data_IF_026779741049
#
_entry.id   IF_026779741049
#
_cell.length_a   1.000
_cell.length_b   1.000
_cell.length_c   1.000
_cell.angle_alpha   90.00
_cell.angle_beta   90.00
_cell.angle_gamma   90.00
#
_symmetry.space_group_name_H-M   'P 1'
#
loop_
_entity.id
_entity.type
_entity.pdbx_description
1 polymer ?
#
# COMPACT_ATOMS: atom_id res chain seq x y z
N UNK A 1 -0.73 -2.19 21.36
CA UNK A 1 -2.10 -2.01 21.00
C UNK A 1 -1.89 -0.55 19.87
N UNK A 2 -1.90 0.41 20.70
CA UNK A 2 -1.62 1.81 19.43
C UNK A 2 -0.90 2.04 18.58
N UNK A 3 0.22 0.81 18.13
CA UNK A 3 1.16 1.20 16.81
C UNK A 3 0.43 0.31 15.79
N UNK A 4 -0.60 -0.36 16.07
CA UNK A 4 -1.25 -1.32 15.23
C UNK A 4 -2.27 -0.89 14.43
N UNK A 5 -3.29 0.52 15.57
CA UNK A 5 -4.74 1.36 15.23
C UNK A 5 -3.79 2.55 14.40
N UNK A 6 -2.16 3.02 14.62
CA UNK A 6 -2.23 3.78 13.90
C UNK A 6 -1.47 3.59 12.03
N UNK A 7 -0.80 2.50 12.18
CA UNK A 7 -0.73 1.60 10.98
C UNK A 7 -1.57 1.87 9.93
N UNK A 8 -2.99 0.94 10.67
CA UNK A 8 -4.43 0.57 10.43
C UNK A 8 -4.98 2.35 9.76
N UNK A 9 -4.44 3.20 10.70
CA UNK A 9 -5.02 4.49 10.38
C UNK A 9 -4.39 5.21 9.15
N UNK A 10 -3.47 5.14 8.77
CA UNK A 10 -2.51 5.43 8.22
C UNK A 10 -2.54 4.90 6.84
N UNK A 11 -2.81 3.76 6.54
CA UNK A 11 -3.05 2.90 5.49
C UNK A 11 -4.53 3.08 4.99
N UNK A 12 -5.97 3.28 5.82
CA UNK A 12 -7.29 3.59 5.44
C UNK A 12 -7.09 5.04 5.05
N UNK A 13 -6.01 6.19 5.41
CA UNK A 13 -5.83 7.13 4.84
C UNK A 13 -5.69 7.52 3.45
N UNK A 14 -4.08 6.45 3.25
CA UNK A 14 -3.54 6.93 2.22
C UNK A 14 -4.37 6.07 0.81
N UNK A 15 -5.30 5.11 1.55
CA UNK A 15 -6.00 5.28 0.15
C UNK A 15 -7.25 5.68 -0.32
N UNK A 16 -7.45 6.75 0.83
CA UNK A 16 -8.94 7.50 0.51
C UNK A 16 -8.26 8.80 0.08
N UNK A 17 -7.03 9.09 0.55
CA UNK A 17 -6.56 10.61 0.23
C UNK A 17 -5.87 10.41 -1.56
N UNK A 18 -6.10 9.45 -2.17
CA UNK A 18 -5.42 9.21 -3.68
C UNK A 18 -6.78 9.25 -4.54
N UNK A 19 -8.11 8.90 -4.13
CA UNK A 19 -9.77 8.75 -5.06
C UNK A 19 -9.87 10.40 -4.71
N UNK A 20 -9.73 11.37 -3.47
CA UNK A 20 -10.26 12.65 -3.68
C UNK A 20 -9.55 13.81 -4.72
N UNK A 21 -8.44 13.13 -4.91
CA UNK A 21 -8.05 14.07 -6.29
C UNK A 21 -8.73 13.86 -7.70
N UNK A 22 -9.54 12.59 -7.99
CA UNK A 22 -10.09 11.97 -9.01
C UNK A 22 -11.24 12.89 -9.19
N UNK A 23 -12.06 13.16 -8.05
CA UNK A 23 -13.59 13.58 -7.87
C UNK A 23 -13.21 14.96 -8.03
N UNK A 24 -12.63 15.73 -8.21
CA UNK A 24 -12.65 17.30 -8.45
C UNK A 24 -12.93 17.51 -9.39
N UNK A 25 -12.70 16.63 -10.61
CA UNK A 25 -12.65 17.03 -12.14
C UNK A 25 -14.20 16.09 -12.60
N UNK A 26 -15.29 16.55 -12.38
CA UNK A 26 -16.74 15.80 -12.87
C UNK A 26 -16.71 16.05 -14.35
N UNK A 27 -15.96 15.70 -14.73
CA UNK A 27 -16.41 15.84 -16.50
C UNK A 27 -16.44 13.99 -17.00
N UNK A 28 -17.13 13.82 -18.38
CA UNK A 28 -17.09 11.96 -18.75
C UNK A 28 -15.98 11.85 -18.90
N UNK A 29 -14.99 12.80 -18.92
CA UNK A 29 -13.39 12.40 -19.45
C UNK A 29 -12.75 11.77 -18.34
N UNK A 30 -13.43 12.39 -17.33
CA UNK A 30 -12.81 12.16 -15.71
C UNK A 30 -13.60 10.41 -14.96
N UNK A 31 -14.73 9.90 -15.28
CA UNK A 31 -15.06 8.30 -15.23
C UNK A 31 -14.59 7.71 -16.46
N UNK A 32 -13.84 8.18 -17.25
CA UNK A 32 -13.24 7.18 -18.24
C UNK A 32 -11.53 6.90 -17.92
N UNK A 33 -11.01 7.80 -17.66
CA UNK A 33 -9.45 8.13 -17.08
C UNK A 33 -9.41 7.67 -15.68
N UNK A 34 -10.73 7.50 -14.71
CA UNK A 34 -10.55 7.16 -13.45
C UNK A 34 -11.04 5.27 -13.81
N UNK A 35 -11.93 4.79 -14.44
CA UNK A 35 -12.34 3.73 -15.02
C UNK A 35 -10.69 3.08 -15.54
N UNK A 36 -9.92 3.56 -16.66
CA UNK A 36 -8.66 3.32 -17.20
C UNK A 36 -7.51 2.77 -15.75
N UNK A 37 -7.54 3.78 -15.29
CA UNK A 37 -6.57 3.69 -13.98
C UNK A 37 -7.10 2.64 -13.19
N UNK A 38 -8.03 2.52 -12.40
CA UNK A 38 -8.37 1.34 -11.84
C UNK A 38 -7.83 -0.15 -12.43
N UNK A 39 -7.84 0.08 -13.95
CA UNK A 39 -7.74 -1.21 -14.50
C UNK A 39 -6.18 -1.82 -14.35
N UNK A 40 -5.22 -0.40 -14.90
CA UNK A 40 -4.15 -0.06 -14.65
C UNK A 40 -3.40 -0.63 -13.31
N UNK A 41 -4.33 0.01 -12.79
CA UNK A 41 -3.70 0.30 -11.21
C UNK A 41 -3.85 -1.88 -10.84
N UNK A 42 -5.00 -1.67 -10.98
CA UNK A 42 -5.17 -3.59 -10.41
C UNK A 42 -4.47 -4.40 -11.03
N UNK A 43 -3.89 -4.64 -12.52
CA UNK A 43 -2.84 -5.11 -13.39
C UNK A 43 -1.53 -4.72 -12.32
N UNK A 44 -1.13 -3.61 -12.50
CA UNK A 44 0.02 -3.60 -11.43
C UNK A 44 0.53 -4.14 -10.61
N UNK A 45 -0.82 -4.28 -9.68
CA UNK A 45 -1.22 -4.39 -7.92
C UNK A 45 -0.74 -5.97 -8.15
N UNK A 46 -1.37 -7.01 -8.88
CA UNK A 46 -1.83 -8.42 -9.36
C UNK A 46 0.13 -8.64 -9.62
N UNK A 47 0.52 -7.99 -10.67
CA UNK A 47 2.31 -7.88 -10.72
C UNK A 47 3.26 -7.77 -9.67
N UNK A 48 2.79 -7.02 -8.63
CA UNK A 48 3.82 -6.48 -7.48
C UNK A 48 3.61 -7.76 -6.49
N UNK A 49 2.27 -7.81 -6.35
CA UNK A 49 1.53 -9.25 -5.53
C UNK A 49 2.47 -11.03 -5.75
N UNK A 50 2.67 -10.45 -7.09
CA UNK A 50 3.04 -11.78 -8.16
C UNK A 50 4.77 -12.25 -7.41
N UNK A 51 4.98 -10.80 -7.58
CA UNK A 51 6.74 -10.83 -7.24
C UNK A 51 7.05 -10.88 -6.31
N UNK A 52 6.23 -9.98 -4.81
CA UNK A 52 6.24 -10.21 -3.97
C UNK A 52 6.54 -11.65 -2.83
N UNK A 53 5.23 -12.45 -3.29
CA UNK A 53 5.11 -13.65 -2.64
C UNK A 53 6.20 -14.53 -3.43
N UNK A 54 6.99 -14.30 -5.17
CA UNK A 54 7.56 -15.14 -5.42
C UNK A 54 9.35 -15.11 -4.96
N UNK A 55 9.44 -13.92 -4.60
CA UNK A 55 10.91 -13.28 -4.09
C UNK A 55 10.85 -14.24 -2.08
N UNK A 56 9.36 -13.64 -1.88
CA UNK A 56 9.19 -14.46 -0.10
C UNK A 56 9.59 -16.00 -0.38
N UNK A 57 8.64 -17.03 -1.85
CA UNK A 57 9.02 -18.18 -1.37
C UNK A 57 10.48 -18.96 -1.74
N UNK A 58 11.08 -18.07 -2.44
CA UNK A 58 12.25 -17.95 -2.78
C UNK A 58 13.44 -17.94 -1.85
N UNK A 59 12.96 -17.21 -0.62
CA UNK A 59 13.85 -17.24 0.39
C UNK A 59 13.27 -18.18 1.66
N UNK A 60 11.90 -18.70 1.35
CA UNK A 60 11.91 -19.66 2.45
C UNK A 60 11.64 -21.19 1.48
N UNK A 61 13.01 -21.17 0.69
CA UNK A 61 13.15 -22.67 -0.01
C UNK A 61 13.26 -24.20 1.01
N UNK A 62 13.22 -23.85 2.12
CA UNK A 62 13.15 -25.08 2.74
C UNK A 62 11.68 -25.47 3.70
N UNK A 63 10.54 -24.42 3.42
CA UNK A 63 9.04 -24.93 3.90
C UNK A 63 8.02 -24.06 2.69
N UNK A 64 7.59 -25.16 2.19
CA UNK A 64 6.53 -24.59 1.25
C UNK A 64 5.52 -23.93 1.37
N UNK A 65 5.15 -22.40 1.55
CA UNK A 65 3.75 -22.06 2.34
C UNK A 65 2.69 -22.72 1.43
N UNK A 66 2.56 -22.79 0.48
CA UNK A 66 1.13 -23.48 0.38
C UNK A 66 1.09 -24.73 0.40
N UNK A 67 2.04 -25.41 0.71
CA UNK A 67 1.69 -26.86 1.15
C UNK A 67 1.20 -27.15 2.66
N UNK A 68 2.18 -26.12 3.11
CA UNK A 68 2.19 -26.18 4.62
C UNK A 68 0.71 -25.63 5.21
N UNK A 69 0.31 -24.15 4.13
CA UNK A 69 -0.96 -24.08 4.05
C UNK A 69 -2.16 -24.67 4.50
N UNK A 70 -2.33 -25.78 3.12
CA UNK A 70 -3.20 -26.68 2.98
C UNK A 70 -2.77 -27.87 3.60
N UNK A 71 -2.04 -28.07 4.57
CA UNK A 71 -1.78 -29.05 5.72
C UNK A 71 -2.65 -28.25 7.15
N UNK A 72 -2.40 -27.34 6.94
CA UNK A 72 -3.45 -26.40 8.01
C UNK A 72 -2.83 -26.26 9.00
N UNK A 73 -1.08 -25.77 9.04
CA UNK A 73 0.03 -25.29 9.77
C UNK A 73 -0.52 -24.06 10.47
N UNK A 74 -0.88 -24.06 11.31
CA UNK A 74 -1.08 -22.20 11.71
C UNK A 74 0.05 -21.57 11.72
N UNK A 75 1.00 -21.89 12.04
CA UNK A 75 2.62 -21.18 12.22
C UNK A 75 2.73 -20.60 10.89
N UNK A 76 2.64 -21.48 9.56
CA UNK A 76 2.61 -21.17 8.23
C UNK A 76 1.47 -20.03 7.73
N UNK A 77 0.32 -19.98 8.94
CA UNK A 77 -0.59 -19.16 7.95
C UNK A 77 -0.26 -17.92 8.84
N UNK A 78 -0.17 -17.62 10.23
CA UNK A 78 0.59 -16.60 11.25
C UNK A 78 1.46 -15.32 9.66
N UNK A 79 2.23 -16.21 9.45
CA UNK A 79 4.11 -15.79 8.63
C UNK A 79 3.34 -15.08 7.27
N UNK A 80 2.16 -16.01 6.35
CA UNK A 80 1.61 -15.67 5.09
C UNK A 80 0.83 -14.35 5.29
N UNK A 81 -0.09 -14.22 6.61
CA UNK A 81 -0.55 -13.18 6.66
C UNK A 81 0.23 -11.61 6.84
N UNK A 82 1.48 -12.28 8.00
CA UNK A 82 2.03 -10.93 7.64
C UNK A 82 3.12 -10.71 7.05
N UNK A 83 3.17 -11.41 5.72
CA UNK A 83 3.61 -11.21 4.41
C UNK A 83 2.58 -10.40 3.57
N UNK A 84 1.62 -10.78 3.61
CA UNK A 84 0.40 -10.16 2.81
C UNK A 84 0.17 -8.66 3.34
N UNK A 85 -0.08 -8.42 5.26
CA UNK A 85 -0.24 -7.23 5.25
C UNK A 85 1.03 -5.97 4.50
N UNK A 86 2.14 -6.79 4.85
CA UNK A 86 3.68 -5.64 4.69
C UNK A 86 3.29 -5.42 3.15
N UNK A 87 3.05 -6.66 2.08
CA UNK A 87 2.77 -6.61 0.69
C UNK A 87 2.10 -5.30 0.04
N UNK A 88 0.48 -5.59 0.62
CA UNK A 88 -0.76 -4.73 0.44
C UNK A 88 0.25 -2.90 1.10
N UNK A 89 0.92 -2.93 2.09
CA UNK A 89 1.08 -1.44 2.41
C UNK A 89 2.14 -0.73 1.17
N UNK A 90 3.25 -2.06 0.94
CA UNK A 90 4.00 -1.60 0.02
C UNK A 90 3.39 -1.30 -1.17
N UNK A 91 2.76 -2.17 -1.99
CA UNK A 91 2.18 -1.85 -3.13
C UNK A 91 0.89 -0.72 -3.13
N UNK A 92 0.35 -0.66 -1.96
CA UNK A 92 -0.50 0.53 -1.65
C UNK A 92 0.18 2.40 -1.70
N UNK A 93 1.32 1.85 -1.32
CA UNK A 93 1.73 2.93 -1.55
C UNK A 93 2.65 3.29 -2.74
N UNK A 94 3.41 2.39 -3.24
CA UNK A 94 3.89 2.42 -5.02
C UNK A 94 3.07 3.04 -5.86
N UNK A 95 1.87 2.30 -5.80
CA UNK A 95 0.54 2.69 -6.84
C UNK A 95 0.17 4.19 -6.82
N UNK A 96 0.15 4.69 -5.32
CA UNK A 96 0.14 5.89 -5.01
C UNK A 96 0.83 6.76 -5.85
N UNK A 97 2.16 6.36 -5.29
CA UNK A 97 3.30 7.34 -5.99
C UNK A 97 3.00 7.32 -7.72
N UNK A 98 2.62 6.10 -8.20
CA UNK A 98 2.96 5.87 -9.93
C UNK A 98 1.41 7.27 -9.99
N UNK A 99 0.35 6.60 -9.60
CA UNK A 99 -1.04 7.62 -9.57
C UNK A 99 -0.64 9.07 -9.46
N UNK A 100 -0.06 9.57 -8.65
CA UNK A 100 0.28 10.78 -8.37
C UNK A 100 1.40 11.39 -9.56
N UNK A 101 1.72 10.47 -10.06
CA UNK A 101 3.30 11.14 -10.96
C UNK A 101 2.65 11.11 -12.40
N UNK A 102 1.53 10.70 -12.22
CA UNK A 102 1.37 9.97 -14.05
C UNK A 102 -0.13 11.26 -13.61
N UNK A 103 -0.78 11.67 -13.15
CA UNK A 103 -1.86 12.32 -12.90
C UNK A 103 -1.94 13.72 -12.30
N UNK A 104 -1.28 13.98 -11.60
CA UNK A 104 -0.52 15.15 -11.55
C UNK A 104 -0.13 16.22 -12.34
N UNK A 105 -1.38 17.02 -13.02
CA UNK A 105 -1.30 18.09 -13.66
C UNK A 105 -1.01 19.40 -12.07
N UNK A 106 -0.02 19.71 -11.89
CA UNK A 106 0.79 20.41 -10.89
C UNK A 106 1.54 19.63 -9.91
N UNK A 107 2.64 18.56 -10.06
CA UNK A 107 3.17 17.99 -8.80
C UNK A 107 4.31 19.16 -8.45
N UNK A 108 3.90 19.34 -7.50
CA UNK A 108 3.95 20.06 -5.80
C UNK A 108 4.69 19.27 -4.99
N UNK A 109 6.34 18.61 -5.51
CA UNK A 109 7.05 17.75 -5.15
C UNK A 109 7.20 18.55 -3.87
N UNK A 110 7.31 19.49 -3.87
CA UNK A 110 7.74 20.11 -2.13
C UNK A 110 6.25 20.02 -0.83
N UNK A 111 5.34 19.72 -1.49
CA UNK A 111 4.00 18.93 -0.60
C UNK A 111 4.28 17.66 0.05
N UNK A 112 4.73 16.42 -1.08
CA UNK A 112 4.93 15.29 -1.22
C UNK A 112 6.08 15.07 -0.08
N UNK A 113 7.32 16.22 -0.27
CA UNK A 113 8.41 15.99 0.79
C UNK A 113 7.84 16.77 1.88
N UNK A 114 7.43 17.91 2.14
CA UNK A 114 6.60 17.94 3.28
C UNK A 114 6.17 17.43 4.32
N UNK A 115 4.75 16.72 3.65
CA UNK A 115 4.00 16.11 3.73
C UNK A 115 4.47 14.78 4.54
N UNK A 116 5.54 13.78 3.64
CA UNK A 116 6.44 12.97 4.14
C UNK A 116 7.55 13.41 5.54
N UNK A 117 7.99 14.36 5.43
CA UNK A 117 8.92 14.96 6.46
C UNK A 117 8.10 14.95 7.87
N UNK A 118 7.03 15.79 7.95
CA UNK A 118 6.03 16.22 8.54
C UNK A 118 5.54 15.20 9.19
N UNK A 119 5.02 13.86 8.51
CA UNK A 119 4.89 12.95 9.22
C UNK A 119 5.41 12.07 9.76
N UNK A 120 6.75 11.99 9.52
CA UNK A 120 7.93 11.21 10.18
C UNK A 120 8.28 11.83 11.51
N UNK A 121 8.16 13.74 11.64
CA UNK A 121 8.22 14.09 12.51
C UNK A 121 7.33 13.77 13.92
N UNK A 122 5.93 13.81 12.96
CA UNK A 122 4.55 13.39 14.11
C UNK A 122 4.88 11.95 14.39
N UNK A 123 5.49 11.20 13.72
CA UNK A 123 5.62 9.82 14.26
C UNK A 123 6.28 9.73 15.05
N UNK A 124 7.29 10.24 15.26
CA UNK A 124 8.50 10.11 16.05
C UNK A 124 8.04 10.72 17.46
N UNK A 125 7.28 11.98 17.14
CA UNK A 125 6.69 12.74 18.64
C UNK A 125 5.67 11.60 19.26
N UNK A 126 5.14 11.55 18.77
CA UNK A 126 3.89 10.19 19.40
C UNK A 126 4.53 9.12 19.34
N UNK A 127 5.81 8.12 18.84
CA UNK A 127 6.15 7.26 19.37
C UNK A 127 6.79 7.32 20.72
N UNK A 128 7.19 8.53 20.75
CA UNK A 128 7.39 8.87 22.62
C UNK A 128 6.65 9.32 23.18
N UNK A 129 5.43 9.45 23.04
CA UNK A 129 4.20 9.87 24.06
C UNK A 129 3.39 8.26 24.51
N UNK A 130 3.59 7.41 23.44
CA UNK A 130 3.08 5.84 24.00
C UNK A 130 4.36 5.26 24.82
N UNK A 131 4.87 5.26 25.36
CA UNK A 131 5.65 4.92 26.36
C UNK A 131 5.55 5.59 27.50
#
# INVERSE_FOLDING_TARGET
>A
MAGVLIAVGFVIQRAIGGIGAAITTLSVVGIVLGLLQLAIGLILAMACIYLGFSLFNKILTEIDLQDELNKGNTAVGIVSAAIMITLAEVIGSAVSGITSGLLGKEMNFIGAIVGGVAQLIVGIIFAKRVN
#
